data_IF_439122033207
#
_entry.id   IF_439122033207
#
_cell.length_a   1.000
_cell.length_b   1.000
_cell.length_c   1.000
_cell.angle_alpha   90.00
_cell.angle_beta   90.00
_cell.angle_gamma   90.00
#
_symmetry.space_group_name_H-M   'P 1'
#
loop_
_entity.id
_entity.type
_entity.pdbx_description
1 polymer ?
#
# COMPACT_ATOMS: atom_id res chain seq x y z
N UNK A 1 -43.65 -26.71 -38.00
CA UNK A 1 -42.40 -26.60 -37.47
C UNK A 1 -41.86 -25.51 -36.78
N UNK A 2 -41.43 -25.28 -35.48
CA UNK A 2 -41.15 -24.65 -34.56
C UNK A 2 -39.67 -24.31 -34.75
N UNK A 3 -38.80 -23.01 -34.72
CA UNK A 3 -37.23 -22.85 -34.33
C UNK A 3 -37.43 -21.52 -33.43
N UNK A 4 -37.01 -21.47 -32.58
CA UNK A 4 -36.84 -20.31 -31.95
C UNK A 4 -35.20 -20.56 -32.31
N UNK A 5 -33.98 -19.96 -31.32
CA UNK A 5 -33.14 -19.39 -30.74
C UNK A 5 -32.13 -18.14 -31.66
N UNK A 6 -32.10 -17.52 -30.52
CA UNK A 6 -31.65 -16.81 -29.09
C UNK A 6 -30.77 -15.75 -28.87
N UNK A 7 -31.52 -14.98 -28.41
CA UNK A 7 -30.58 -13.84 -27.71
C UNK A 7 -28.88 -13.98 -27.49
N UNK A 8 -28.12 -12.87 -28.10
CA UNK A 8 -26.77 -12.90 -27.72
C UNK A 8 -26.26 -11.76 -26.53
N UNK A 9 -25.35 -12.99 -25.92
CA UNK A 9 -25.03 -11.94 -24.66
C UNK A 9 -23.82 -10.72 -24.92
N UNK A 10 -24.17 -9.99 -24.87
CA UNK A 10 -23.07 -9.03 -24.32
C UNK A 10 -22.65 -8.87 -23.31
N UNK A 11 -21.21 -9.66 -23.02
CA UNK A 11 -19.96 -9.70 -21.94
C UNK A 11 -19.09 -8.37 -21.49
N UNK A 12 -20.43 -7.62 -20.91
CA UNK A 12 -19.13 -6.08 -20.30
C UNK A 12 -19.00 -6.91 -18.90
N UNK A 13 -17.16 -8.16 -19.13
CA UNK A 13 -16.52 -7.80 -18.05
C UNK A 13 -15.83 -6.63 -17.63
N UNK A 14 -15.82 -5.33 -17.44
CA UNK A 14 -15.26 -4.42 -16.40
C UNK A 14 -14.13 -4.93 -15.66
N UNK A 15 -12.96 -5.71 -16.02
CA UNK A 15 -12.02 -6.32 -15.17
C UNK A 15 -11.47 -5.22 -14.32
N UNK A 16 -11.75 -4.35 -13.71
CA UNK A 16 -10.91 -3.27 -12.69
C UNK A 16 -9.80 -3.81 -12.47
N UNK A 17 -8.73 -3.90 -12.72
CA UNK A 17 -7.50 -4.16 -12.04
C UNK A 17 -7.30 -4.29 -11.02
N UNK A 18 -7.81 -4.63 -9.73
CA UNK A 18 -7.08 -4.33 -8.56
C UNK A 18 -5.50 -4.00 -8.68
N UNK A 19 -5.33 -3.36 -7.51
CA UNK A 19 -3.42 -2.76 -7.27
C UNK A 19 -2.91 -4.68 -7.54
N UNK A 20 -1.99 -5.11 -8.65
CA UNK A 20 -1.08 -6.06 -8.94
C UNK A 20 0.12 -5.96 -7.59
N UNK A 21 -0.73 -7.45 -7.16
CA UNK A 21 0.35 -7.74 -5.95
C UNK A 21 1.88 -7.61 -6.37
N UNK A 22 2.72 -6.79 -5.67
CA UNK A 22 4.27 -6.84 -5.96
C UNK A 22 4.63 -8.05 -5.33
N UNK A 23 5.26 -8.87 -6.18
CA UNK A 23 6.17 -10.14 -5.48
C UNK A 23 6.37 -9.79 -4.12
N UNK A 24 6.17 -10.73 -3.24
CA UNK A 24 6.33 -10.36 -1.79
C UNK A 24 7.85 -11.06 -1.58
N UNK A 25 9.20 -10.20 -1.08
CA UNK A 25 10.27 -10.37 -1.10
C UNK A 25 10.88 -11.30 0.00
N UNK A 26 11.23 -12.51 0.35
CA UNK A 26 11.85 -13.01 1.17
C UNK A 26 12.60 -12.35 2.38
N UNK A 27 12.03 -11.74 2.35
CA UNK A 27 13.06 -11.02 3.74
C UNK A 27 12.10 -10.04 4.89
N UNK A 28 11.00 -10.89 5.50
CA UNK A 28 11.00 -10.24 6.54
C UNK A 28 11.77 -11.22 8.09
N UNK A 29 12.38 -10.26 8.49
CA UNK A 29 11.90 -10.57 9.77
C UNK A 29 13.52 -11.36 10.51
N UNK A 30 14.43 -10.71 11.02
CA UNK A 30 15.39 -10.53 12.05
C UNK A 30 15.79 -9.70 12.43
N UNK A 31 15.18 -8.70 12.39
CA UNK A 31 16.07 -7.27 13.42
C UNK A 31 14.92 -6.71 14.40
N UNK A 32 15.38 -6.57 15.44
CA UNK A 32 14.67 -5.65 16.77
C UNK A 32 13.58 -4.75 15.81
N UNK A 33 14.14 -4.20 14.92
CA UNK A 33 13.55 -2.86 14.54
C UNK A 33 12.64 -3.33 13.23
N UNK A 34 12.66 -4.32 12.49
CA UNK A 34 11.53 -5.12 11.84
C UNK A 34 10.77 -5.41 13.06
N UNK A 35 10.21 -6.02 14.03
CA UNK A 35 9.52 -6.15 14.92
C UNK A 35 9.27 -5.03 15.63
N UNK A 36 9.44 -3.83 15.75
CA UNK A 36 9.02 -2.72 15.71
C UNK A 36 8.44 -2.11 14.78
N UNK A 37 8.41 -2.12 13.25
CA UNK A 37 7.81 -1.76 12.19
C UNK A 37 6.28 -2.80 11.83
N UNK A 38 6.73 -4.18 12.52
CA UNK A 38 5.58 -5.01 12.18
C UNK A 38 4.80 -4.54 13.50
N UNK A 39 5.06 -4.24 14.67
CA UNK A 39 3.83 -3.91 15.75
C UNK A 39 3.07 -2.83 15.72
N UNK A 40 4.13 -1.86 15.22
CA UNK A 40 3.45 0.08 15.73
C UNK A 40 3.50 0.75 14.39
N UNK A 41 3.38 0.36 13.22
CA UNK A 41 3.19 0.89 12.00
C UNK A 41 2.11 -0.29 10.78
N UNK A 42 2.28 -1.43 10.92
CA UNK A 42 1.67 -2.29 9.86
C UNK A 42 0.05 -1.89 10.21
N UNK A 43 -0.74 -1.93 8.87
CA UNK A 43 -2.01 -1.17 9.23
C UNK A 43 -2.45 -0.51 7.91
N UNK A 44 -3.63 -0.11 8.00
CA UNK A 44 -4.41 0.86 7.01
C UNK A 44 -4.63 2.11 7.37
N UNK A 45 -4.38 3.09 6.70
CA UNK A 45 -3.97 4.47 6.72
C UNK A 45 -4.87 5.54 5.38
N UNK A 46 -5.66 6.31 6.22
CA UNK A 46 -5.69 6.92 5.17
C UNK A 46 -6.16 8.65 5.77
N UNK A 47 -6.39 9.60 4.75
CA UNK A 47 -6.23 10.58 5.51
C UNK A 47 -8.13 10.99 6.10
N UNK A 48 -8.69 10.42 5.92
CA UNK A 48 -10.20 9.88 6.93
C UNK A 48 -10.55 8.48 6.99
N UNK A 49 -10.88 8.80 8.65
CA UNK A 49 -11.52 7.50 8.75
C UNK A 49 -11.82 6.18 8.20
N UNK A 50 -12.66 6.66 7.19
CA UNK A 50 -13.50 5.77 6.41
C UNK A 50 -12.08 5.06 4.97
N UNK A 51 -12.04 4.22 4.68
CA UNK A 51 -10.62 4.28 3.42
C UNK A 51 -11.35 4.30 2.50
N UNK A 52 -12.92 3.68 2.53
CA UNK A 52 -13.75 3.62 0.94
C UNK A 52 -13.81 4.93 0.51
N UNK A 53 -13.58 5.26 -0.88
CA UNK A 53 -13.53 5.97 -1.53
C UNK A 53 -12.31 7.08 -1.41
N UNK A 54 -11.49 6.90 -0.46
CA UNK A 54 -10.37 7.66 -0.39
C UNK A 54 -8.99 7.80 -1.56
N UNK A 55 -8.80 9.00 -2.64
CA UNK A 55 -8.08 8.62 -3.55
C UNK A 55 -6.18 8.95 -2.79
N UNK A 56 -5.92 8.83 -1.45
CA UNK A 56 -5.02 8.84 -0.79
C UNK A 56 -5.41 7.38 0.04
N UNK A 57 -4.93 6.03 -0.03
CA UNK A 57 -4.72 5.17 1.11
C UNK A 57 -3.34 4.72 0.88
N UNK A 58 -3.37 4.27 2.49
CA UNK A 58 -1.55 3.96 2.89
C UNK A 58 -1.75 2.27 3.13
N UNK A 59 -1.29 1.53 2.69
CA UNK A 59 -1.39 0.22 3.34
C UNK A 59 0.09 -0.47 3.77
N UNK A 60 0.20 -0.34 4.63
CA UNK A 60 1.73 -0.96 5.65
C UNK A 60 1.83 -2.34 5.98
N UNK A 61 2.33 -2.94 5.20
CA UNK A 61 2.30 -4.64 5.10
C UNK A 61 3.65 -4.99 6.09
N UNK A 62 4.08 -6.46 6.48
CA UNK A 62 5.54 -6.87 6.88
C UNK A 62 6.36 -6.50 6.11
N UNK A 63 6.22 -6.89 4.44
CA UNK A 63 7.23 -6.72 3.51
C UNK A 63 6.79 -5.82 2.71
N UNK A 64 6.07 -5.19 2.61
CA UNK A 64 5.60 -4.14 1.55
C UNK A 64 4.75 -2.88 1.95
N UNK A 65 4.50 -2.05 1.18
CA UNK A 65 3.93 -0.66 1.20
C UNK A 65 3.07 -0.08 0.23
N UNK A 66 2.12 -0.13 0.24
CA UNK A 66 1.48 0.35 -0.42
C UNK A 66 1.07 2.20 -0.33
N UNK A 67 0.92 3.42 -1.57
CA UNK A 67 0.78 4.51 -0.93
C UNK A 67 0.10 5.06 -2.65
N UNK A 68 -1.33 5.35 -2.17
CA UNK A 68 -2.12 5.42 -3.43
C UNK A 68 -2.00 3.66 -4.50
N UNK A 69 -1.94 4.44 -5.69
CA UNK A 69 -1.63 3.12 -6.21
C UNK A 69 -0.17 2.20 -6.47
N UNK A 70 0.41 2.86 -5.57
CA UNK A 70 1.89 2.46 -5.93
C UNK A 70 2.20 1.55 -4.91
N UNK A 71 2.64 0.38 -5.43
CA UNK A 71 2.75 -0.92 -4.10
C UNK A 71 4.45 -1.25 -4.18
N UNK A 72 5.24 -1.51 -3.62
CA UNK A 72 6.96 -1.76 -3.23
C UNK A 72 6.84 -2.50 -2.01
N UNK A 73 8.25 -3.84 -2.66
CA UNK A 73 8.23 -4.63 -1.42
C UNK A 73 9.31 -3.36 -0.38
N UNK A 74 9.66 -3.78 0.68
CA UNK A 74 10.38 -3.54 1.44
C UNK A 74 11.91 -4.42 1.32
N UNK A 75 12.74 -3.36 1.15
CA UNK A 75 14.49 -4.24 1.27
C UNK A 75 14.90 -4.23 2.58
N UNK A 76 14.42 -3.09 3.26
CA UNK A 76 15.09 -2.53 4.92
C UNK A 76 14.35 -1.63 5.60
N UNK A 77 14.34 -1.60 6.52
CA UNK A 77 13.58 -1.05 7.78
C UNK A 77 14.91 -0.47 8.73
N UNK A 78 14.98 1.15 8.81
CA UNK A 78 15.80 1.35 9.39
C UNK A 78 15.07 2.87 10.61
N UNK A 79 15.45 2.30 11.94
CA UNK A 79 15.01 3.39 12.95
C UNK A 79 15.33 4.54 12.70
N UNK A 80 14.34 5.84 12.81
CA UNK A 80 14.75 7.32 12.69
C UNK A 80 13.99 7.57 13.78
N UNK A 81 14.53 9.33 14.11
CA UNK A 81 13.71 9.86 15.07
C UNK A 81 12.06 9.86 15.06
N UNK A 82 11.55 9.62 16.28
CA UNK A 82 10.11 9.20 15.88
C UNK A 82 9.33 8.43 14.79
N UNK A 83 10.08 7.77 14.07
CA UNK A 83 9.50 6.50 13.14
C UNK A 83 10.87 5.96 12.38
N UNK A 84 9.84 5.19 11.12
CA UNK A 84 11.43 4.24 10.77
C UNK A 84 11.62 4.91 9.42
N UNK A 85 12.44 4.41 8.63
CA UNK A 85 12.73 4.60 7.53
C UNK A 85 12.55 3.28 6.56
N UNK A 86 11.71 3.14 5.33
CA UNK A 86 11.63 1.75 4.60
C UNK A 86 12.55 2.33 3.30
N UNK A 87 13.20 1.33 2.96
CA UNK A 87 14.10 1.40 1.65
C UNK A 87 12.83 0.64 0.73
N UNK A 88 12.23 1.18 -0.20
CA UNK A 88 11.18 0.39 -0.87
C UNK A 88 12.24 0.46 -1.92
N UNK A 89 11.99 -0.71 -2.64
CA UNK A 89 12.27 -1.69 -4.21
C UNK A 89 11.03 -2.47 -4.82
N UNK A 90 11.26 -2.30 -6.30
CA UNK A 90 10.62 -3.26 -6.96
C UNK A 90 9.04 -2.78 -6.76
N UNK A 91 8.71 -1.20 -6.98
CA UNK A 91 7.76 -0.19 -7.00
C UNK A 91 7.04 -0.40 -7.94
N UNK A 92 5.76 -0.77 -8.33
CA UNK A 92 5.12 -0.39 -9.78
C UNK A 92 3.20 0.40 -9.03
N UNK A 93 3.50 1.02 -10.05
CA UNK A 93 1.82 2.18 -10.15
C UNK A 93 1.46 1.52 -11.28
N UNK A 94 -0.02 0.86 -10.77
CA UNK A 94 -0.64 0.58 -11.91
C UNK A 94 -0.15 -0.87 -13.19
N UNK A 95 0.94 -1.73 -12.42
CA UNK A 95 2.11 -2.50 -13.06
C UNK A 95 2.87 -2.06 -14.00
N UNK A 96 2.88 -0.80 -13.90
CA UNK A 96 4.04 -0.03 -14.57
C UNK A 96 5.41 -0.16 -13.44
N UNK A 97 7.01 -0.01 -14.04
CA UNK A 97 7.75 0.51 -13.05
C UNK A 97 7.66 1.80 -12.23
N UNK A 98 7.84 2.28 -11.32
CA UNK A 98 7.92 3.29 -11.07
C UNK A 98 9.22 3.25 -10.46
N UNK A 99 9.52 4.75 -9.83
CA UNK A 99 11.06 4.64 -8.82
C UNK A 99 11.39 4.02 -7.61
N UNK A 100 11.88 3.37 -7.30
CA UNK A 100 11.86 3.07 -6.06
C UNK A 100 12.67 4.07 -5.07
N UNK A 101 12.75 3.91 -4.00
CA UNK A 101 12.44 5.03 -2.82
C UNK A 101 12.74 5.16 -1.52
N UNK A 102 13.05 5.97 -0.54
CA UNK A 102 13.10 5.84 0.81
C UNK A 102 11.57 6.53 1.08
N UNK A 103 10.70 5.95 2.24
CA UNK A 103 9.58 6.60 2.76
C UNK A 103 9.75 6.30 3.81
N UNK A 104 9.58 7.55 4.68
CA UNK A 104 9.78 7.97 5.95
C UNK A 104 8.20 7.81 6.94
N UNK A 105 7.86 7.42 7.69
CA UNK A 105 6.77 6.87 8.28
C UNK A 105 6.40 7.69 9.40
N UNK A 106 6.53 8.47 10.17
CA UNK A 106 6.99 9.30 11.35
C UNK A 106 5.24 8.88 12.55
N UNK A 107 5.43 8.98 13.35
CA UNK A 107 4.26 8.80 14.16
C UNK A 107 4.52 10.75 14.30
N UNK A 108 2.66 10.83 14.39
CA UNK A 108 2.03 11.88 14.37
C UNK A 108 0.73 12.48 15.64
N UNK A 109 1.10 11.46 16.55
CA UNK A 109 0.05 11.19 18.01
C UNK A 109 -1.57 10.32 17.30
N UNK A 110 -2.04 9.76 18.67
CA UNK A 110 -3.20 8.92 18.44
C UNK A 110 -3.06 8.01 17.01
N UNK A 111 -2.11 7.16 17.21
CA UNK A 111 -2.06 6.36 15.82
C UNK A 111 -2.30 6.58 14.97
N UNK A 112 -2.17 8.02 14.15
CA UNK A 112 -2.15 8.90 12.60
C UNK A 112 -0.33 8.68 13.08
N UNK A 113 0.02 8.50 11.46
CA UNK A 113 1.64 8.59 10.52
C UNK A 113 1.60 9.81 9.64
N UNK A 114 2.75 10.29 9.79
CA UNK A 114 3.27 11.12 9.14
C UNK A 114 4.06 10.44 7.73
N UNK A 115 3.45 10.08 6.80
CA UNK A 115 4.48 9.37 5.91
C UNK A 115 4.90 10.65 4.52
N UNK A 116 6.08 10.15 4.54
CA UNK A 116 6.98 11.19 3.55
C UNK A 116 7.95 10.15 2.53
N UNK A 117 7.57 10.53 1.25
CA UNK A 117 8.03 9.70 0.02
C UNK A 117 8.86 11.10 -0.72
N UNK A 118 9.11 10.55 -1.83
CA UNK A 118 10.11 12.28 -2.67
C UNK A 118 8.57 12.87 -3.34
N UNK A 119 7.70 12.51 -3.66
CA UNK A 119 6.66 13.12 -3.96
C UNK A 119 5.63 13.43 -3.15
N UNK A 120 5.18 12.98 -2.09
CA UNK A 120 4.18 12.43 -1.18
C UNK A 120 4.62 13.01 0.12
N UNK A 121 3.81 13.86 0.77
CA UNK A 121 4.36 14.35 2.23
C UNK A 121 2.48 14.63 2.76
N UNK A 122 2.60 13.39 3.85
CA UNK A 122 1.28 13.36 3.93
C UNK A 122 0.82 12.93 5.69
N UNK A 123 -0.14 13.59 6.62
CA UNK A 123 -0.63 12.67 7.62
C UNK A 123 -1.98 12.01 6.96
N UNK A 124 -1.81 10.90 8.14
CA UNK A 124 -2.80 9.51 7.65
C UNK A 124 -3.00 9.08 9.50
N UNK A 125 -4.50 8.79 9.26
CA UNK A 125 -4.90 7.90 10.21
C UNK A 125 -5.15 6.38 9.81
N UNK A 126 -5.50 5.65 11.06
CA UNK A 126 -6.10 4.34 10.69
C UNK A 126 -7.17 4.22 10.25
N UNK A 127 -7.90 3.71 8.88
CA UNK A 127 -9.16 3.76 8.42
C UNK A 127 -9.79 2.76 8.87
N UNK A 128 -11.09 2.13 8.33
CA UNK A 128 -11.69 1.28 8.06
C UNK A 128 -12.45 1.21 7.32
N UNK A 129 -13.37 0.08 6.41
CA UNK A 129 -14.33 0.02 5.68
C UNK A 129 -15.50 -0.22 6.15
#
# INVERSE_FOLDING_TARGET
>A
MRRLFLTAPLVLAACIGGPQLVPLGTNAGGSRTDAVYAREFVGRYSPSPICAGQELQVELAPESAYVGETGCNIAATDRIENGVALTLVNCRAEGTPAPDRVMRVLRAGSGALRIETPTTSATVQPCFD
#
